data_IF_251833536357
#
_entry.id   IF_251833536357
#
_cell.length_a   1.000
_cell.length_b   1.000
_cell.length_c   1.000
_cell.angle_alpha   90.00
_cell.angle_beta   90.00
_cell.angle_gamma   90.00
#
_symmetry.space_group_name_H-M   'P 1'
#
loop_
_entity.id
_entity.type
_entity.pdbx_description
1 polymer ?
#
# COMPACT_ATOMS: atom_id res chain seq x y z
N UNK A 1 -11.95 11.34 -0.36
CA UNK A 1 -11.09 10.36 -0.45
C UNK A 1 -11.58 8.85 -0.69
N UNK A 2 -10.82 8.31 -1.22
CA UNK A 2 -10.42 6.65 -1.08
C UNK A 2 -9.55 6.14 -0.13
N UNK A 3 -9.86 5.26 0.84
CA UNK A 3 -8.88 4.14 1.52
C UNK A 3 -8.90 2.88 0.53
N UNK A 4 -7.81 2.69 0.11
CA UNK A 4 -7.21 1.42 -0.47
C UNK A 4 -6.59 -0.07 0.94
N UNK A 5 -7.39 -1.13 0.56
CA UNK A 5 -6.29 -1.69 1.37
C UNK A 5 -4.98 -2.04 1.01
N UNK A 6 -5.06 -2.27 -0.20
CA UNK A 6 -3.89 -2.46 -1.22
C UNK A 6 -4.04 -2.04 -2.55
N UNK A 7 -2.20 -1.70 -3.20
CA UNK A 7 -2.58 -1.17 -4.46
C UNK A 7 -3.05 -2.20 -5.69
N UNK A 8 -4.61 -1.64 -6.15
CA UNK A 8 -5.34 -2.50 -7.15
C UNK A 8 -6.64 -1.86 -6.37
N UNK A 9 -6.92 -2.01 -5.49
CA UNK A 9 -8.17 -2.05 -4.90
C UNK A 9 -9.48 -0.68 -5.14
N UNK A 10 -8.15 0.44 -5.55
CA UNK A 10 -8.93 1.83 -5.60
C UNK A 10 -9.33 1.64 -7.03
N UNK A 11 -8.90 0.75 -7.95
CA UNK A 11 -9.01 1.17 -8.91
C UNK A 11 -9.92 -0.09 -9.55
N UNK A 12 -10.18 -1.04 -9.17
CA UNK A 12 -11.29 -2.28 -9.09
C UNK A 12 -12.52 -1.76 -8.30
N UNK A 13 -12.24 -0.97 -7.13
CA UNK A 13 -13.57 -0.55 -6.54
C UNK A 13 -14.05 0.61 -6.76
N UNK A 14 -13.19 1.69 -7.04
CA UNK A 14 -13.66 2.84 -6.79
C UNK A 14 -13.46 3.66 -8.57
N UNK A 15 -12.01 3.17 -9.75
CA UNK A 15 -11.87 3.58 -10.64
C UNK A 15 -12.71 4.92 -11.24
N UNK A 16 -13.86 4.09 -11.50
CA UNK A 16 -15.46 4.60 -11.89
C UNK A 16 -15.74 5.62 -11.94
N UNK A 17 -16.00 5.68 -10.29
CA UNK A 17 -16.26 6.87 -9.14
C UNK A 17 -15.42 7.93 -9.12
N UNK A 18 -14.03 7.44 -8.69
CA UNK A 18 -12.87 8.81 -9.29
C UNK A 18 -12.82 9.37 -10.23
N UNK A 19 -12.84 8.55 -11.89
CA UNK A 19 -12.96 9.22 -13.13
C UNK A 19 -14.40 10.42 -13.38
N UNK A 20 -15.42 9.66 -12.42
CA UNK A 20 -16.10 10.42 -12.88
C UNK A 20 -16.42 12.15 -11.65
N UNK A 21 -15.85 12.11 -10.36
CA UNK A 21 -15.71 13.27 -10.02
C UNK A 21 -14.68 13.76 -9.99
N UNK A 22 -13.58 13.16 -10.59
CA UNK A 22 -12.66 14.41 -11.62
C UNK A 22 -13.01 15.19 -12.97
N UNK A 23 -13.96 14.29 -13.51
CA UNK A 23 -14.77 14.87 -14.51
C UNK A 23 -15.41 16.06 -14.23
N UNK A 24 -15.92 16.17 -13.46
CA UNK A 24 -16.96 17.36 -12.90
C UNK A 24 -16.27 18.60 -11.95
N UNK A 25 -15.19 18.23 -11.70
CA UNK A 25 -14.06 19.41 -11.19
C UNK A 25 -13.64 18.96 -10.00
N UNK A 26 -14.32 17.73 -9.32
CA UNK A 26 -14.20 17.37 -7.92
C UNK A 26 -12.77 16.74 -7.72
N UNK A 27 -12.62 17.28 -6.24
CA UNK A 27 -11.04 16.52 -6.26
C UNK A 27 -11.22 15.22 -4.81
N UNK A 28 -10.19 14.08 -5.49
CA UNK A 28 -10.19 12.51 -4.82
C UNK A 28 -8.67 12.98 -4.32
N UNK A 29 -8.84 12.19 -3.37
CA UNK A 29 -7.57 11.95 -2.90
C UNK A 29 -7.67 9.88 -2.55
N UNK A 30 -6.17 9.22 -2.61
CA UNK A 30 -6.55 7.70 -2.59
C UNK A 30 -5.16 7.59 -1.60
N UNK A 31 -5.61 6.97 -0.65
CA UNK A 31 -4.66 6.54 0.61
C UNK A 31 -4.12 4.78 0.32
N UNK A 32 -3.53 4.80 -0.01
CA UNK A 32 -3.42 2.92 0.45
C UNK A 32 -2.75 2.73 1.73
N UNK A 33 -3.29 1.86 2.36
CA UNK A 33 -3.19 1.47 3.49
C UNK A 33 -1.64 0.46 3.77
N UNK A 34 -2.14 -0.44 2.56
CA UNK A 34 -0.78 -1.06 3.22
C UNK A 34 -0.03 -1.68 1.63
N UNK A 35 1.14 -2.04 2.12
CA UNK A 35 1.77 -2.31 0.85
C UNK A 35 1.72 -3.09 -0.52
N UNK A 36 0.53 -4.63 0.19
CA UNK A 36 0.12 -5.20 -0.82
C UNK A 36 1.79 -6.39 -0.94
N UNK A 37 2.55 -6.20 -0.21
CA UNK A 37 3.92 -7.50 -0.04
C UNK A 37 3.67 -8.43 0.23
N UNK A 38 2.68 -8.79 1.07
CA UNK A 38 2.17 -10.15 1.43
C UNK A 38 1.94 -11.03 1.07
N UNK A 39 2.16 -11.59 -0.41
CA UNK A 39 1.60 -12.25 -1.68
C UNK A 39 2.38 -13.87 -1.78
N UNK A 40 2.65 -14.49 -1.27
CA UNK A 40 3.89 -15.67 -1.92
C UNK A 40 3.51 -15.72 -3.01
N UNK A 41 2.64 -15.85 -3.76
CA UNK A 41 2.04 -16.69 -4.92
C UNK A 41 2.41 -15.80 -6.12
N UNK A 42 1.52 -14.38 -5.83
CA UNK A 42 1.93 -13.05 -6.61
C UNK A 42 3.64 -12.97 -6.80
N UNK A 43 4.37 -13.02 -5.61
CA UNK A 43 6.02 -12.87 -5.38
C UNK A 43 6.32 -13.87 -6.76
N UNK A 44 6.60 -15.09 -6.35
CA UNK A 44 6.64 -16.40 -6.89
C UNK A 44 6.62 -16.04 -8.74
N UNK A 45 5.34 -15.88 -8.86
CA UNK A 45 4.85 -15.62 -10.13
C UNK A 45 5.79 -14.35 -10.72
N UNK A 46 5.33 -12.92 -10.35
CA UNK A 46 5.80 -12.29 -11.20
C UNK A 46 7.75 -11.60 -11.22
N UNK A 47 8.40 -12.38 -10.21
CA UNK A 47 9.78 -12.74 -10.27
C UNK A 47 10.06 -14.07 -10.51
N UNK A 48 9.44 -14.87 -11.08
CA UNK A 48 10.04 -16.57 -11.83
C UNK A 48 10.74 -16.75 -10.38
N UNK A 49 10.72 -16.87 -9.36
CA UNK A 49 11.68 -17.27 -8.26
C UNK A 49 10.78 -18.29 -7.24
N UNK A 50 11.58 -19.02 -7.23
CA UNK A 50 11.19 -20.92 -6.14
C UNK A 50 11.86 -19.85 -5.01
N UNK A 51 10.64 -19.65 -3.47
CA UNK A 51 11.04 -19.19 -2.13
C UNK A 51 11.45 -17.66 -2.26
N UNK A 52 10.44 -17.09 -2.45
CA UNK A 52 11.26 -15.70 -2.45
C UNK A 52 11.67 -15.62 -0.96
N UNK A 53 12.49 -14.69 -0.83
CA UNK A 53 13.25 -13.74 0.28
C UNK A 53 12.97 -12.66 0.96
N UNK A 54 12.74 -12.12 2.01
CA UNK A 54 12.20 -11.21 2.61
C UNK A 54 12.57 -9.82 1.39
N UNK A 55 13.58 -9.90 1.26
CA UNK A 55 14.02 -8.77 0.06
C UNK A 55 12.83 -8.65 -1.38
N UNK A 56 12.83 -10.03 -1.81
CA UNK A 56 12.11 -10.24 -2.66
C UNK A 56 10.30 -9.46 -2.89
N UNK A 57 10.01 -9.40 -1.73
CA UNK A 57 8.51 -9.02 -1.32
C UNK A 57 8.85 -7.51 -0.80
N UNK A 58 9.68 -6.83 -0.73
CA UNK A 58 9.71 -5.52 -0.68
C UNK A 58 9.85 -4.79 -1.77
N UNK A 59 10.78 -5.52 -2.54
CA UNK A 59 10.62 -4.80 -3.78
C UNK A 59 9.12 -5.71 -4.91
N UNK A 60 8.47 -6.36 -4.87
CA UNK A 60 6.86 -6.79 -5.13
C UNK A 60 6.30 -5.09 -4.69
N UNK A 61 6.29 -5.04 -3.40
CA UNK A 61 5.59 -4.37 -2.93
C UNK A 61 6.00 -2.85 -3.65
N UNK A 62 7.25 -2.32 -3.64
CA UNK A 62 7.48 -1.12 -4.57
C UNK A 62 6.83 -1.12 -5.90
N UNK A 63 6.91 -2.49 -6.61
CA UNK A 63 6.34 -2.18 -7.74
C UNK A 63 4.64 -2.11 -8.00
N UNK A 64 4.10 -2.65 -7.04
CA UNK A 64 2.69 -2.29 -7.17
C UNK A 64 2.33 -0.92 -6.37
N UNK A 65 3.06 -0.37 -5.80
CA UNK A 65 2.89 1.44 -5.58
C UNK A 65 3.29 1.85 -7.10
N UNK A 66 4.23 1.35 -7.38
CA UNK A 66 4.65 2.60 -9.00
C UNK A 66 3.55 2.17 -10.02
N UNK A 67 3.11 0.67 -9.87
CA UNK A 67 1.82 0.31 -10.94
C UNK A 67 0.94 1.02 -10.06
N UNK A 68 -0.04 1.24 -9.18
CA UNK A 68 -0.72 2.30 -8.75
C UNK A 68 -0.89 3.88 -9.12
N UNK A 69 0.28 3.86 -8.77
CA UNK A 69 0.53 5.99 -9.07
C UNK A 69 0.50 5.95 -10.57
N UNK A 70 1.38 5.49 -11.71
CA UNK A 70 0.77 5.08 -12.95
C UNK A 70 -0.45 5.15 -13.55
N UNK A 71 -1.38 4.32 -12.76
CA UNK A 71 -3.19 3.84 -12.93
C UNK A 71 -3.49 5.19 -12.28
N UNK A 72 -3.81 5.69 -11.05
CA UNK A 72 -3.83 6.53 -10.89
C UNK A 72 -3.80 8.08 -11.37
N UNK A 73 -3.12 8.33 -12.18
CA UNK A 73 -2.23 9.16 -12.79
C UNK A 73 -2.70 9.32 -14.36
N UNK A 74 -3.19 7.47 -14.67
CA UNK A 74 -3.81 7.76 -16.10
C UNK A 74 -5.19 8.25 -15.69
N UNK A 75 -6.12 7.95 -14.82
CA UNK A 75 -7.44 8.39 -14.23
C UNK A 75 -7.56 9.65 -14.05
N UNK A 76 -6.45 10.70 -14.02
CA UNK A 76 -6.22 11.98 -13.98
C UNK A 76 -5.88 12.06 -12.44
N UNK A 77 -5.65 11.56 -11.47
CA UNK A 77 -4.95 12.10 -10.33
C UNK A 77 -3.44 12.75 -10.30
N UNK A 78 -3.33 13.63 -9.54
CA UNK A 78 -1.78 14.35 -9.28
C UNK A 78 -0.90 13.28 -8.18
N UNK A 79 0.06 13.28 -8.55
CA UNK A 79 0.83 12.49 -7.59
C UNK A 79 0.95 12.97 -6.03
N UNK A 80 0.58 14.64 -5.66
CA UNK A 80 0.62 15.15 -4.02
C UNK A 80 -1.07 14.38 -3.51
N UNK A 81 -1.63 13.76 -4.72
CA UNK A 81 -3.43 13.07 -4.03
C UNK A 81 -3.49 11.64 -4.03
N UNK A 82 -2.19 10.76 -3.87
CA UNK A 82 -1.56 9.68 -3.97
C UNK A 82 -0.67 9.36 -2.90
N UNK A 83 -1.39 8.71 -1.42
CA UNK A 83 -0.73 8.95 -0.48
C UNK A 83 -0.46 7.34 -0.16
N UNK A 84 0.41 6.88 0.16
CA UNK A 84 1.01 5.52 0.73
C UNK A 84 1.26 5.83 2.32
N UNK A 85 0.72 4.35 3.23
CA UNK A 85 0.70 4.17 4.31
C UNK A 85 1.39 3.44 4.76
N UNK A 86 1.90 2.07 3.66
CA UNK A 86 2.73 1.23 3.43
C UNK A 86 2.66 0.38 5.03
N UNK A 87 1.61 0.63 5.60
CA UNK A 87 1.89 -0.73 6.74
C UNK A 87 2.39 -2.46 6.19
N UNK A 88 2.56 -3.38 6.76
CA UNK A 88 3.09 -4.34 6.56
C UNK A 88 1.87 -4.78 6.55
N UNK A 89 1.82 -6.15 5.25
CA UNK A 89 0.41 -7.05 5.27
C UNK A 89 0.61 -8.21 6.32
N UNK A 90 -0.77 -8.24 6.35
CA UNK A 90 -1.36 -8.70 7.86
C UNK A 90 -1.15 -8.07 9.39
N UNK A 91 -0.19 -6.88 9.37
CA UNK A 91 0.16 -6.20 10.48
C UNK A 91 -0.88 -5.59 10.73
N UNK A 92 -2.07 -5.11 10.60
CA UNK A 92 -3.02 -3.56 10.67
C UNK A 92 -3.77 -4.12 11.74
N UNK A 93 -4.53 -5.06 12.12
CA UNK A 93 -5.39 -5.68 13.28
C UNK A 93 -4.19 -5.71 14.50
N UNK A 94 -2.86 -5.98 14.41
CA UNK A 94 -1.95 -6.12 15.33
C UNK A 94 -1.46 -5.11 15.54
N UNK A 95 -0.89 -4.02 14.70
CA UNK A 95 -1.09 -2.92 15.37
C UNK A 95 -1.96 -2.33 15.32
N UNK A 96 -3.34 -2.05 15.16
CA UNK A 96 -4.44 -1.40 15.64
C UNK A 96 -4.69 -1.60 17.11
N UNK A 97 -4.27 -3.10 17.42
CA UNK A 97 -5.09 -3.95 18.86
C UNK A 97 -3.92 -3.63 20.06
N UNK A 98 -2.00 -3.02 19.44
CA UNK A 98 -1.27 -3.19 20.04
C UNK A 98 -1.07 -1.86 20.35
N UNK A 99 -1.55 -0.86 19.79
CA UNK A 99 -1.20 0.80 19.83
C UNK A 99 -1.71 1.07 20.48
N UNK A 100 -2.40 0.93 21.55
CA UNK A 100 -3.04 1.40 22.68
C UNK A 100 -2.03 1.37 23.81
N UNK A 101 -1.15 2.16 23.87
CA UNK A 101 0.08 2.78 24.71
C UNK A 101 1.40 2.71 24.69
N UNK A 102 1.74 1.29 24.08
CA UNK A 102 3.16 0.91 24.62
C UNK A 102 3.87 0.74 23.22
N UNK A 103 5.35 1.28 23.27
CA UNK A 103 6.42 1.83 22.70
C UNK A 103 6.96 1.12 21.53
N UNK A 104 6.62 -0.12 21.42
CA UNK A 104 7.60 -1.64 20.45
C UNK A 104 6.03 -2.03 19.96
N UNK A 105 5.84 -2.12 18.52
CA UNK A 105 4.98 -2.54 17.57
C UNK A 105 5.48 -4.32 17.83
N UNK A 106 4.54 -4.96 18.14
CA UNK A 106 4.74 -6.59 18.67
C UNK A 106 4.30 -7.25 17.08
N UNK A 107 4.33 -6.46 16.30
CA UNK A 107 4.45 -7.17 14.90
C UNK A 107 5.49 -7.11 13.90
N UNK A 108 5.53 -8.32 12.75
CA UNK A 108 7.04 -8.05 12.33
C UNK A 108 6.37 -9.20 10.78
N UNK A 109 6.34 -8.48 10.10
CA UNK A 109 6.00 -9.28 8.76
C UNK A 109 6.69 -10.28 8.66
N UNK A 110 5.93 -11.79 8.59
CA UNK A 110 6.51 -12.91 8.27
C UNK A 110 7.09 -13.12 6.64
N UNK A 111 6.81 -11.96 5.94
CA UNK A 111 6.97 -11.73 4.46
C UNK A 111 8.55 -11.14 4.42
N UNK A 112 7.90 -9.90 4.74
CA UNK A 112 9.17 -8.88 4.55
C UNK A 112 9.80 -8.36 5.86
N UNK A 113 9.79 -9.05 6.70
CA UNK A 113 10.63 -8.55 7.92
C UNK A 113 10.39 -7.38 8.19
N UNK A 114 9.41 -6.69 8.15
CA UNK A 114 9.45 -5.40 8.70
C UNK A 114 7.93 -5.27 9.62
N UNK A 115 8.40 -4.09 10.70
CA UNK A 115 7.63 -4.07 11.69
C UNK A 115 7.04 -2.44 11.51
N UNK A 116 6.97 -1.82 10.83
CA UNK A 116 6.95 -0.38 10.61
C UNK A 116 6.72 -0.09 8.85
N UNK A 117 6.20 0.98 8.98
CA UNK A 117 5.93 1.79 7.02
C UNK A 117 7.70 2.19 6.80
N UNK A 118 7.87 1.79 5.52
CA UNK A 118 9.35 2.73 4.78
C UNK A 118 8.98 4.47 5.38
N UNK A 119 10.29 5.32 6.13
CA UNK A 119 10.72 6.47 6.44
C UNK A 119 10.18 7.55 5.31
N UNK A 120 9.96 7.05 4.43
CA UNK A 120 9.07 7.85 3.44
C UNK A 120 7.60 7.58 3.35
N UNK A 121 7.22 7.08 3.90
CA UNK A 121 5.58 6.63 4.11
C UNK A 121 5.44 7.01 5.42
N UNK A 122 6.22 7.46 6.05
CA UNK A 122 5.95 8.39 7.48
C UNK A 122 5.09 9.59 7.43
N UNK A 123 3.77 9.69 7.20
CA UNK A 123 3.22 10.89 7.55
C UNK A 123 3.01 11.89 8.74
N UNK A 124 3.22 11.14 10.00
CA UNK A 124 3.63 11.44 11.24
C UNK A 124 4.90 11.44 11.89
N UNK A 125 5.35 13.03 11.62
CA UNK A 125 7.03 12.75 12.57
C UNK A 125 7.68 12.41 13.70
N UNK A 126 8.20 11.57 14.24
CA UNK A 126 8.85 11.05 15.52
C UNK A 126 8.80 12.42 16.23
#
# INVERSE_FOLDING_TARGET
>A
MVFSPHPDDETLGAGGLIQRVLRVGGAVKVVFVRSGDGYPEGVEMEEHISHPTAQDYREYGEQRQDEAQQVLATLGLKEQDIIFLSFPDGGLCYLLGQYRWDKEPDYRSPFTLQDRPPADDVIVPN
#
